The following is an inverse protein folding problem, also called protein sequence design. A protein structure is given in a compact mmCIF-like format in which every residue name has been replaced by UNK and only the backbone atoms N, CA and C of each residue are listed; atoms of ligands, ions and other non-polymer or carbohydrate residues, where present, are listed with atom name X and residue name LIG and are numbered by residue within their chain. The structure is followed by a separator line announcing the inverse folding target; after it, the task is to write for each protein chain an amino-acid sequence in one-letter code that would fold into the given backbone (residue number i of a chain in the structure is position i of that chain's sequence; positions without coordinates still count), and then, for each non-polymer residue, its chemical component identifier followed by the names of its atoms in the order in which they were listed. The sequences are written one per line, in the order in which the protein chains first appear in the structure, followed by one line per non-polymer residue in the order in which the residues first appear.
data_IF_014225330030
#
_entry.id   IF_014225330030
#
_cell.length_a   1.000
_cell.length_b   1.000
_cell.length_c   1.000
_cell.angle_alpha   90.00
_cell.angle_beta   90.00
_cell.angle_gamma   90.00
#
_symmetry.space_group_name_H-M   'P 1'
#
loop_
_entity.id
_entity.type
_entity.pdbx_description
1 polymer ?
#
# COMPACT_ATOMS: atom_id res chain seq x y z
N UNK A 1 4.26 -24.52 36.81
CA UNK A 1 2.59 -24.09 35.50
C UNK A 1 2.67 -22.34 36.27
N UNK A 2 3.15 -21.92 37.48
CA UNK A 2 3.07 -20.60 37.60
C UNK A 2 4.22 -19.69 36.59
N UNK A 3 5.26 -20.16 36.74
CA UNK A 3 6.64 -19.74 35.93
C UNK A 3 6.04 -19.77 34.55
N UNK A 4 5.87 -20.76 33.64
CA UNK A 4 5.13 -20.58 32.67
C UNK A 4 4.03 -20.24 32.04
N UNK A 5 3.20 -19.59 33.19
CA UNK A 5 1.93 -18.89 32.96
C UNK A 5 2.64 -17.08 32.75
N UNK A 6 3.68 -16.76 33.74
CA UNK A 6 4.07 -16.20 33.96
C UNK A 6 4.92 -15.48 32.76
N UNK A 7 5.37 -16.35 32.07
CA UNK A 7 6.66 -15.59 31.30
C UNK A 7 5.50 -15.53 29.94
N UNK A 8 4.38 -16.63 29.47
CA UNK A 8 3.55 -16.25 28.42
C UNK A 8 3.15 -14.62 27.98
N UNK A 9 2.28 -14.64 29.72
CA UNK A 9 1.48 -13.00 30.01
C UNK A 9 2.70 -12.20 29.55
N UNK A 10 4.11 -12.32 29.67
CA UNK A 10 5.00 -11.27 29.73
C UNK A 10 5.08 -10.62 28.49
N UNK A 11 5.17 -11.95 27.21
CA UNK A 11 5.62 -12.40 25.76
C UNK A 11 4.10 -11.53 25.59
N UNK A 12 2.96 -11.64 25.61
CA UNK A 12 2.03 -11.07 25.18
C UNK A 12 2.08 -9.93 25.24
N UNK A 13 2.03 -9.44 26.14
CA UNK A 13 2.31 -7.97 26.69
C UNK A 13 3.18 -7.23 26.02
N UNK A 14 4.68 -7.92 25.60
CA UNK A 14 5.88 -7.22 24.79
C UNK A 14 5.30 -7.08 23.74
N UNK A 15 4.33 -8.56 22.80
CA UNK A 15 4.36 -8.17 21.38
C UNK A 15 3.27 -7.30 21.10
N UNK A 16 2.31 -6.79 22.54
CA UNK A 16 1.27 -5.68 22.30
C UNK A 16 1.83 -4.35 22.31
N UNK A 17 3.05 -4.17 23.39
CA UNK A 17 3.63 -3.13 23.53
C UNK A 17 4.48 -2.67 22.03
N UNK A 18 5.37 -3.48 21.78
CA UNK A 18 5.49 -3.15 20.62
C UNK A 18 5.13 -3.20 19.18
N UNK A 19 3.46 -4.09 19.15
CA UNK A 19 2.94 -3.39 18.25
C UNK A 19 2.21 -1.91 18.23
N UNK A 20 1.82 -1.68 19.19
CA UNK A 20 1.25 -0.38 19.54
C UNK A 20 1.72 0.90 19.25
N UNK A 21 3.66 0.61 19.50
CA UNK A 21 4.26 1.93 19.15
C UNK A 21 4.80 1.51 17.98
N UNK A 22 4.61 0.56 17.20
CA UNK A 22 4.86 0.52 15.59
C UNK A 22 3.92 1.84 15.01
N UNK A 23 2.79 0.69 15.61
CA UNK A 23 1.26 1.96 14.88
C UNK A 23 1.35 3.14 15.33
N UNK A 24 1.34 3.65 16.86
CA UNK A 24 1.75 5.14 16.86
C UNK A 24 2.77 5.64 16.13
N UNK A 25 4.03 5.36 15.66
CA UNK A 25 4.96 5.73 15.04
C UNK A 25 4.39 6.26 13.38
N UNK A 26 3.55 5.04 13.12
CA UNK A 26 3.34 4.75 11.77
C UNK A 26 2.11 5.71 11.60
N UNK A 27 1.54 6.13 12.42
CA UNK A 27 0.46 7.32 12.60
C UNK A 27 0.62 8.85 11.83
N UNK A 28 1.87 8.72 13.39
CA UNK A 28 2.42 10.24 13.48
C UNK A 28 2.82 10.83 12.12
N UNK A 29 4.08 9.87 11.91
CA UNK A 29 4.75 9.92 10.50
C UNK A 29 4.38 9.72 9.40
N UNK A 30 2.94 8.99 9.01
CA UNK A 30 2.06 8.82 7.79
C UNK A 30 1.10 10.11 7.85
N UNK A 31 0.47 10.28 9.04
CA UNK A 31 -0.43 11.36 8.84
C UNK A 31 0.45 12.67 8.11
N UNK A 32 1.07 13.22 9.49
CA UNK A 32 2.16 14.30 9.06
C UNK A 32 2.81 14.72 7.61
N UNK A 33 3.23 13.16 7.41
CA UNK A 33 3.77 13.54 5.49
C UNK A 33 2.64 13.50 4.95
N UNK A 34 1.90 12.64 4.72
CA UNK A 34 0.62 12.48 3.54
C UNK A 34 -0.18 13.96 4.04
N UNK A 35 -0.44 14.62 4.98
CA UNK A 35 -1.01 15.67 4.83
C UNK A 35 -0.33 17.13 4.63
N UNK A 36 1.09 16.95 4.63
CA UNK A 36 1.62 18.16 4.12
C UNK A 36 1.76 18.00 2.53
N UNK A 37 2.13 16.38 2.06
CA UNK A 37 1.96 16.17 0.46
C UNK A 37 1.36 16.75 -0.36
N UNK A 38 -0.07 16.72 0.83
CA UNK A 38 -1.85 16.73 0.38
C UNK A 38 -1.87 18.74 0.49
N UNK A 39 -1.64 19.20 1.23
CA UNK A 39 -1.73 20.78 1.71
C UNK A 39 -0.56 21.42 0.63
N UNK A 40 0.52 21.27 0.07
CA UNK A 40 1.16 21.61 -1.15
C UNK A 40 0.58 21.56 -2.11
N UNK A 41 0.03 20.22 -2.41
CA UNK A 41 -0.74 19.92 -3.81
C UNK A 41 -2.07 21.03 -3.86
N UNK A 42 -2.39 21.18 -3.14
CA UNK A 42 -3.73 21.67 -2.54
C UNK A 42 -3.28 23.32 -2.75
N UNK A 43 -2.60 23.99 -1.97
CA UNK A 43 -2.37 25.68 -2.15
C UNK A 43 -1.46 25.35 -3.26
N UNK A 44 -1.08 25.10 -3.68
CA UNK A 44 -0.26 25.25 -5.41
C UNK A 44 -0.92 25.06 -6.26
N UNK A 45 -1.38 26.12 -7.33
CA UNK A 45 -2.30 25.64 -8.46
C UNK A 45 -1.55 25.46 -9.67
N UNK A 46 -0.03 25.71 -9.70
CA UNK A 46 0.89 25.14 -10.61
C UNK A 46 1.29 23.89 -10.22
N UNK A 47 0.82 23.26 -9.03
CA UNK A 47 0.95 21.86 -9.00
C UNK A 47 -0.09 20.93 -9.76
N UNK A 48 -1.18 21.60 -9.32
CA UNK A 48 -2.52 20.30 -10.13
C UNK A 48 -2.56 20.22 -11.32
N UNK A 49 -1.53 21.47 -12.35
CA UNK A 49 -1.63 21.03 -13.66
C UNK A 49 -0.39 19.99 -13.73
N UNK A 50 0.26 19.14 -12.95
CA UNK A 50 1.00 18.02 -13.57
C UNK A 50 0.62 16.89 -13.07
N UNK A 51 0.46 16.66 -14.63
CA UNK A 51 -0.03 14.83 -13.93
C UNK A 51 0.44 13.58 -13.34
N UNK A 52 2.18 13.99 -12.60
CA UNK A 52 2.21 13.38 -11.64
C UNK A 52 2.28 13.52 -10.69
N UNK A 53 1.77 15.24 -10.55
CA UNK A 53 1.49 15.50 -8.87
C UNK A 53 -0.24 14.85 -8.97
N UNK A 54 -1.01 14.65 -9.45
CA UNK A 54 -2.43 14.47 -9.35
C UNK A 54 -2.13 12.61 -8.94
N UNK A 55 -1.29 11.87 -9.61
CA UNK A 55 -1.11 10.69 -8.79
C UNK A 55 -0.51 10.67 -7.45
N UNK A 56 -0.13 11.49 -6.96
CA UNK A 56 1.08 12.00 -5.33
C UNK A 56 -0.06 12.23 -4.62
N UNK A 57 -0.53 13.07 -5.06
CA UNK A 57 -2.29 13.76 -4.36
C UNK A 57 -3.01 12.49 -4.19
N UNK A 58 -3.62 11.89 -5.22
CA UNK A 58 -4.30 10.32 -5.13
C UNK A 58 -3.31 9.49 -3.55
N UNK A 59 -2.03 9.51 -4.05
CA UNK A 59 -1.76 8.54 -2.99
C UNK A 59 -2.04 9.12 -1.33
N UNK A 60 -1.36 10.21 -1.24
CA UNK A 60 -1.63 10.94 -0.55
C UNK A 60 -2.91 10.56 0.46
N UNK A 61 -4.10 10.81 -0.53
CA UNK A 61 -5.50 10.31 -0.03
C UNK A 61 -6.18 8.96 0.45
N UNK A 62 -4.86 8.22 -0.57
CA UNK A 62 -5.00 6.77 -0.29
C UNK A 62 -4.95 6.16 1.10
N UNK A 63 -3.36 6.83 1.55
CA UNK A 63 -2.96 6.60 2.86
C UNK A 63 -3.12 7.04 3.86
N UNK A 64 -4.00 8.87 3.57
CA UNK A 64 -4.41 9.16 4.86
C UNK A 64 -5.79 8.41 5.22
N UNK A 65 -6.43 8.22 4.53
CA UNK A 65 -7.56 7.23 4.67
C UNK A 65 -7.37 5.82 4.82
N UNK A 66 -6.36 5.04 4.95
CA UNK A 66 -5.65 4.10 5.23
C UNK A 66 -5.43 4.66 6.93
N UNK A 67 -4.54 4.88 6.61
CA UNK A 67 -4.41 5.44 8.03
C UNK A 67 -5.05 6.26 9.41
N UNK A 68 -6.01 6.95 8.80
CA UNK A 68 -7.38 7.25 9.71
C UNK A 68 -8.40 6.16 10.28
N UNK A 69 -8.55 5.57 9.28
CA UNK A 69 -10.01 4.67 9.56
C UNK A 69 -9.04 2.91 10.01
N UNK A 70 -8.28 2.39 8.72
CA UNK A 70 -7.88 1.01 8.74
C UNK A 70 -6.97 1.09 9.91
N UNK A 71 -5.68 1.75 10.36
CA UNK A 71 -4.63 1.36 11.73
C UNK A 71 -5.26 1.63 12.60
N UNK A 72 -5.89 2.18 13.48
CA UNK A 72 -6.77 3.00 14.82
C UNK A 72 -7.77 1.26 14.96
N UNK A 73 -8.14 1.11 13.49
CA UNK A 73 -9.59 0.14 14.23
C UNK A 73 -8.99 -0.97 14.17
N UNK A 74 -7.78 -1.61 13.37
CA UNK A 74 -7.18 -2.95 13.26
C UNK A 74 -6.05 -2.91 14.96
N UNK A 75 -5.86 -1.53 15.31
CA UNK A 75 -5.08 -1.35 16.79
C UNK A 75 -6.11 -1.24 18.05
N UNK A 76 -7.31 -1.03 17.28
CA UNK A 76 -8.27 -1.35 18.94
C UNK A 76 -8.26 -2.88 18.74
N UNK A 77 -8.37 -3.82 17.48
CA UNK A 77 -8.81 -5.27 17.68
C UNK A 77 -7.64 -6.00 18.37
N UNK A 78 -6.38 -5.22 18.39
CA UNK A 78 -5.37 -6.28 18.19
C UNK A 78 -4.28 -5.83 19.87
N UNK A 79 -5.15 -4.94 20.73
CA UNK A 79 -5.18 -4.45 22.14
C UNK A 79 -6.13 -5.58 22.62
N UNK A 80 -7.90 -5.11 22.31
CA UNK A 80 -8.69 -5.78 22.70
C UNK A 80 -9.41 -6.99 22.65
N UNK A 81 -8.88 -7.78 21.30
CA UNK A 81 -8.88 -9.14 21.07
C UNK A 81 -10.41 -9.13 20.99
N UNK A 82 -11.41 -8.06 21.08
CA UNK A 82 -12.63 -8.02 20.76
C UNK A 82 -13.11 -6.88 19.50
N UNK A 83 -14.24 -6.99 19.08
CA UNK A 83 -14.68 -6.48 18.08
C UNK A 83 -16.28 -5.76 18.55
N UNK A 84 -16.57 -4.98 19.39
CA UNK A 84 -17.76 -4.12 19.31
C UNK A 84 -18.65 -2.69 18.47
N UNK A 85 -17.84 -2.65 17.60
CA UNK A 85 -18.15 -1.55 16.57
C UNK A 85 -19.40 -2.22 15.60
N UNK A 86 -20.20 -3.35 16.19
CA UNK A 86 -21.54 -4.09 15.11
C UNK A 86 -20.67 -4.57 14.18
N UNK A 87 -21.34 -5.38 13.33
CA UNK A 87 -20.97 -5.99 11.90
C UNK A 87 -20.41 -5.32 10.95
N UNK A 88 -21.61 -4.64 10.33
CA UNK A 88 -21.01 -3.59 9.22
C UNK A 88 -19.95 -2.89 9.97
N UNK A 89 -19.55 -2.27 10.61
CA UNK A 89 -18.06 -1.82 10.65
C UNK A 89 -16.99 -2.63 10.63
N UNK A 90 -17.33 -3.85 10.90
CA UNK A 90 -16.15 -5.23 11.02
C UNK A 90 -15.88 -5.18 9.38
N UNK A 91 -17.09 -5.56 8.69
CA UNK A 91 -17.07 -5.78 7.19
C UNK A 91 -16.42 -4.90 6.11
N UNK A 92 -17.14 -3.38 6.81
CA UNK A 92 -16.56 -2.47 6.44
C UNK A 92 -15.05 -1.97 6.45
N UNK A 93 -14.09 -1.99 7.77
CA UNK A 93 -13.01 -1.82 7.34
C UNK A 93 -12.36 -2.54 6.79
N UNK A 94 -12.59 -4.15 7.00
CA UNK A 94 -11.63 -4.98 6.21
C UNK A 94 -11.94 -4.76 4.43
N UNK A 95 -13.13 -4.67 4.53
CA UNK A 95 -13.36 -3.71 2.93
C UNK A 95 -12.04 -2.68 2.32
N UNK A 96 -12.67 -1.48 3.21
CA UNK A 96 -11.90 -0.90 3.24
C UNK A 96 -10.55 -1.07 2.92
N UNK A 97 -9.91 -1.18 3.97
CA UNK A 97 -8.51 -1.24 4.17
C UNK A 97 -7.91 -2.04 3.02
N UNK A 98 -8.62 -3.05 2.56
CA UNK A 98 -8.12 -3.74 0.92
C UNK A 98 -8.69 -2.48 -0.41
N UNK A 99 -9.64 -2.39 -0.14
CA UNK A 99 -9.66 -0.73 -1.35
C UNK A 99 -8.95 0.30 -1.54
N UNK A 100 -8.28 0.61 -0.23
CA UNK A 100 -7.63 1.75 0.08
C UNK A 100 -6.05 0.97 -0.39
N UNK A 101 -5.75 0.00 0.03
CA UNK A 101 -4.24 -0.63 -0.14
C UNK A 101 -4.31 -0.91 -2.13
N UNK A 102 -5.31 -1.40 -2.60
CA UNK A 102 -5.25 -1.54 -4.11
C UNK A 102 -5.19 -0.18 -4.85
N UNK A 103 -6.03 0.26 -4.50
CA UNK A 103 -6.12 2.05 -5.36
C UNK A 103 -4.65 2.64 -4.99
N UNK A 104 -3.63 2.13 -3.79
CA UNK A 104 -2.23 2.62 -3.66
C UNK A 104 -0.99 1.73 -4.67
N UNK A 105 -1.77 0.58 -4.44
CA UNK A 105 -0.68 -0.23 -5.74
C UNK A 105 -0.76 0.00 -7.26
N UNK A 106 -2.39 0.21 -7.61
CA UNK A 106 -2.66 0.85 -9.06
C UNK A 106 -2.26 2.15 -9.37
N UNK A 107 -2.20 2.95 -8.34
CA UNK A 107 -1.42 4.48 -9.04
C UNK A 107 -0.13 4.12 -8.73
N UNK A 108 0.12 3.21 -8.27
CA UNK A 108 2.22 3.35 -8.43
C UNK A 108 2.61 2.35 -9.73
N UNK A 109 1.25 1.17 -9.98
CA UNK A 109 0.87 1.11 -11.47
C UNK A 109 1.13 2.03 -12.32
N UNK A 110 -0.34 2.78 -12.25
CA UNK A 110 -0.44 4.07 -13.17
C UNK A 110 0.66 4.97 -13.35
N UNK A 111 1.54 5.99 -12.27
CA UNK A 111 2.61 6.20 -12.24
C UNK A 111 3.96 5.58 -13.41
N UNK A 112 3.72 3.73 -13.24
CA UNK A 112 4.94 3.41 -13.95
C UNK A 112 4.72 3.75 -15.77
N UNK A 113 3.66 3.51 -15.83
CA UNK A 113 3.25 3.07 -17.00
C UNK A 113 3.54 4.67 -17.85
N UNK A 114 2.33 5.84 -16.83
CA UNK A 114 2.72 7.34 -17.21
C UNK A 114 4.01 7.60 -17.57
N UNK A 115 5.42 7.04 -16.68
CA UNK A 115 6.06 7.01 -17.19
C UNK A 115 7.20 6.48 -18.37
N UNK A 116 6.64 5.52 -18.43
CA UNK A 116 6.89 4.51 -19.82
C UNK A 116 6.38 5.21 -20.99
N UNK A 117 5.41 5.83 -21.15
CA UNK A 117 4.82 6.36 -21.87
C UNK A 117 5.42 7.41 -22.00
N UNK A 118 5.88 8.06 -21.32
CA UNK A 118 6.48 9.57 -21.95
C UNK A 118 7.53 9.32 -21.92
N UNK A 119 8.56 8.66 -22.16
CA UNK A 119 9.60 8.05 -22.05
C UNK A 119 10.04 7.89 -23.99
N UNK A 120 9.45 6.35 -23.58
CA UNK A 120 9.04 5.14 -24.94
C UNK A 120 8.18 5.79 -26.27
N UNK A 121 7.17 6.78 -26.26
CA UNK A 121 6.49 7.22 -26.59
C UNK A 121 6.08 8.44 -26.47
N UNK A 122 7.23 9.30 -26.20
CA UNK A 122 7.27 10.91 -26.48
C UNK A 122 6.20 11.44 -26.90
N UNK A 123 6.31 11.34 -28.14
CA UNK A 123 6.05 12.12 -29.42
C UNK A 123 4.59 12.25 -29.39
N UNK A 124 3.60 10.75 -29.29
CA UNK A 124 2.44 10.51 -29.30
C UNK A 124 1.54 10.87 -27.69
N UNK A 125 2.15 10.27 -26.68
CA UNK A 125 1.59 10.36 -25.33
C UNK A 125 1.91 11.92 -24.81
N UNK A 126 2.51 12.87 -25.28
CA UNK A 126 2.47 14.26 -24.94
C UNK A 126 1.05 14.88 -24.82
N UNK A 127 0.33 14.38 -26.42
CA UNK A 127 -0.81 14.76 -26.74
C UNK A 127 -1.79 14.50 -25.59
N UNK A 128 -2.03 13.51 -24.77
CA UNK A 128 -2.90 12.84 -23.92
C UNK A 128 -2.21 12.81 -22.63
N UNK A 129 -1.24 13.08 -22.26
CA UNK A 129 -0.52 13.02 -20.91
C UNK A 129 -1.52 14.70 -20.48
N UNK A 130 -2.43 14.37 -19.75
CA UNK A 130 -3.27 16.11 -19.14
C UNK A 130 -3.53 15.46 -17.65
N UNK A 131 -3.66 16.60 -17.04
CA UNK A 131 -4.15 16.21 -15.68
C UNK A 131 -5.69 15.68 -15.82
N UNK A 132 -6.60 16.12 -16.30
CA UNK A 132 -7.86 15.67 -16.78
C UNK A 132 -8.09 14.32 -16.95
N UNK A 133 -6.79 13.82 -17.53
CA UNK A 133 -6.50 12.50 -17.65
C UNK A 133 -6.20 11.24 -16.66
N UNK A 134 -5.58 11.79 -15.94
CA UNK A 134 -5.18 11.40 -14.77
C UNK A 134 -5.75 11.44 -13.26
N UNK A 135 -6.87 12.31 -13.41
CA UNK A 135 -7.86 12.22 -12.75
C UNK A 135 -8.79 11.52 -13.10
N UNK A 136 -9.65 11.03 -14.17
CA UNK A 136 -10.20 10.04 -14.63
C UNK A 136 -9.31 8.70 -14.61
N UNK A 137 -8.14 8.52 -14.65
CA UNK A 137 -7.60 7.31 -14.13
C UNK A 137 -7.46 7.38 -12.98
N UNK A 138 -7.15 8.30 -11.97
CA UNK A 138 -7.74 7.51 -10.58
C UNK A 138 -9.14 6.99 -9.68
N UNK A 139 -10.25 7.94 -10.93
CA UNK A 139 -11.44 7.79 -10.19
C UNK A 139 -11.83 6.07 -11.16
N UNK A 140 -10.96 5.61 -12.16
CA UNK A 140 -11.28 4.39 -12.48
C UNK A 140 -10.41 3.66 -11.40
N UNK A 141 -9.30 3.78 -10.98
CA UNK A 141 -8.74 3.27 -10.14
C UNK A 141 -9.61 3.08 -8.70
N UNK A 142 -9.99 3.93 -8.19
CA UNK A 142 -10.85 3.95 -7.28
C UNK A 142 -12.03 2.61 -7.21
N UNK A 143 -12.72 3.02 -8.37
CA UNK A 143 -13.81 1.84 -8.95
C UNK A 143 -13.50 0.71 -9.20
N UNK A 144 -12.38 0.37 -10.08
CA UNK A 144 -11.93 -1.24 -9.86
C UNK A 144 -11.62 -1.89 -8.69
N UNK A 145 -10.71 -0.91 -7.52
CA UNK A 145 -10.62 -1.12 -6.27
C UNK A 145 -11.85 -1.70 -5.45
N UNK A 146 -12.70 -0.94 -5.43
CA UNK A 146 -14.08 -1.14 -5.09
C UNK A 146 -14.65 -2.43 -5.35
N UNK A 147 -14.94 -2.80 -7.22
CA UNK A 147 -15.64 -4.05 -7.40
C UNK A 147 -14.87 -4.87 -7.27
N UNK A 148 -13.34 -4.79 -7.22
CA UNK A 148 -12.69 -6.07 -6.95
C UNK A 148 -12.89 -6.50 -5.26
N UNK A 149 -13.06 -5.97 -4.95
CA UNK A 149 -13.14 -6.13 -3.40
C UNK A 149 -14.83 -6.79 -3.02
N UNK A 150 -15.67 -6.45 -3.38
CA UNK A 150 -16.73 -7.72 -3.10
C UNK A 150 -16.80 -8.73 -2.87
N UNK A 151 -16.05 -9.37 -3.76
CA UNK A 151 -16.86 -11.29 -3.45
C UNK A 151 -15.75 -11.62 -2.24
N UNK A 152 -14.25 -10.77 -1.75
CA UNK A 152 -13.61 -10.74 -0.65
C UNK A 152 -14.29 -10.48 1.39
N UNK A 153 -15.39 -9.22 0.74
CA UNK A 153 -16.60 -8.99 1.59
C UNK A 153 -17.67 -9.83 1.72
N UNK A 154 -18.17 -10.36 0.69
CA UNK A 154 -19.27 -11.80 0.38
C UNK A 154 -18.73 -12.66 1.20
N UNK A 155 -17.57 -12.66 1.03
CA UNK A 155 -16.68 -14.12 1.51
C UNK A 155 -16.16 -13.93 3.10
N UNK A 156 -16.46 -12.76 3.46
CA UNK A 156 -16.40 -12.38 4.89
C UNK A 156 -17.33 -13.18 5.79
N UNK A 157 -17.05 -13.65 6.79
CA UNK A 157 -18.22 -14.67 7.89
C UNK A 157 -18.24 -13.90 9.22
N UNK A 158 -18.76 -13.77 10.10
CA UNK A 158 -18.55 -13.34 11.32
C UNK A 158 -19.33 -14.18 12.21
N UNK A 159 -18.54 -14.64 13.51
CA UNK A 159 -18.65 -15.58 14.07
C UNK A 159 -19.19 -14.82 15.56
N UNK A 160 -20.06 -14.69 15.81
CA UNK A 160 -20.55 -14.29 17.16
C UNK A 160 -20.13 -15.26 18.75
N UNK A 161 -19.25 -15.20 18.97
CA UNK A 161 -19.62 -16.02 20.44
C UNK A 161 -20.11 -15.22 21.35
N UNK A 162 -21.16 -15.19 22.40
CA UNK A 162 -21.55 -14.77 23.30
C UNK A 162 -20.48 -15.70 24.42
N UNK A 163 -19.50 -14.27 24.98
CA UNK A 163 -19.36 -14.74 26.11
C UNK A 163 -20.32 -14.94 27.75
N UNK A 164 -19.81 -15.71 28.22
CA UNK A 164 -20.94 -16.03 29.57
C UNK A 164 -21.11 -14.70 30.44
N UNK A 165 -20.25 -13.12 30.08
CA UNK A 165 -20.09 -11.85 30.77
C UNK A 165 -21.05 -11.28 30.33
N UNK A 166 -22.33 -11.65 28.70
CA UNK A 166 -23.19 -10.91 27.97
C UNK A 166 -22.50 -9.85 27.03
N UNK A 167 -21.19 -10.42 26.92
CA UNK A 167 -20.40 -9.59 25.52
C UNK A 167 -20.77 -10.12 24.42
N UNK A 168 -21.00 -10.08 23.51
CA UNK A 168 -21.61 -10.31 22.09
C UNK A 168 -19.76 -9.97 21.39
N UNK A 169 -18.99 -11.20 21.42
CA UNK A 169 -17.89 -10.71 20.29
C UNK A 169 -18.18 -11.30 19.13
N UNK A 170 -17.71 -10.02 18.39
CA UNK A 170 -17.89 -10.66 17.08
C UNK A 170 -16.52 -10.95 16.35
N UNK A 171 -15.75 -12.17 16.19
CA UNK A 171 -14.56 -12.47 15.44
C UNK A 171 -15.14 -12.39 13.61
N UNK A 172 -14.22 -11.70 12.91
CA UNK A 172 -14.48 -11.54 11.70
C UNK A 172 -13.00 -12.32 10.92
N UNK A 173 -13.79 -13.82 10.19
CA UNK A 173 -13.11 -14.85 9.27
C UNK A 173 -13.32 -14.86 8.38
N UNK A 174 -12.59 -14.98 7.18
CA UNK A 174 -13.39 -15.73 6.00
C UNK A 174 -13.57 -17.02 6.28
N UNK A 175 -14.52 -17.37 5.15
CA UNK A 175 -15.00 -18.79 5.54
C UNK A 175 -13.91 -19.99 5.02
N UNK A 176 -14.16 -21.26 5.94
CA UNK A 176 -12.86 -22.28 5.27
C UNK A 176 -13.11 -22.81 3.79
N UNK A 177 -14.02 -23.29 3.59
CA UNK A 177 -14.18 -23.77 1.98
C UNK A 177 -13.20 -22.89 0.84
N UNK A 178 -13.32 -21.63 1.04
CA UNK A 178 -12.84 -20.53 0.02
C UNK A 178 -11.79 -19.81 0.27
N UNK A 179 -11.00 -20.12 1.70
CA UNK A 179 -10.13 -19.30 2.06
C UNK A 179 -8.64 -19.47 1.42
N UNK A 180 -8.50 -20.24 1.21
CA UNK A 180 -7.30 -20.11 0.10
C UNK A 180 -7.63 -19.98 -1.10
N UNK A 181 -8.26 -19.74 -1.69
CA UNK A 181 -8.67 -19.43 -3.30
C UNK A 181 -8.45 -17.56 -2.85
N UNK A 182 -9.59 -17.30 -1.76
CA UNK A 182 -9.44 -15.62 -1.83
C UNK A 182 -8.52 -15.29 -1.33
N UNK A 183 -7.10 -16.19 -0.65
CA UNK A 183 -5.90 -15.52 -0.02
C UNK A 183 -4.96 -15.63 -1.76
N UNK A 184 -5.56 -16.27 -2.34
CA UNK A 184 -4.64 -16.70 -3.44
C UNK A 184 -5.02 -15.06 -4.32
N UNK A 185 -6.42 -14.76 -4.14
CA UNK A 185 -6.80 -13.97 -5.56
C UNK A 185 -6.21 -12.56 -4.70
N UNK A 186 -6.37 -12.55 -3.84
CA UNK A 186 -5.68 -11.17 -2.72
C UNK A 186 -4.20 -11.13 -3.26
N UNK A 187 -3.54 -11.96 -2.76
CA UNK A 187 -1.99 -11.93 -3.90
C UNK A 187 -1.88 -11.80 -4.84
N UNK A 188 -2.35 -12.46 -5.64
CA UNK A 188 -2.58 -12.23 -7.40
C UNK A 188 -2.75 -10.65 -7.88
N UNK A 189 -3.88 -10.54 -7.46
CA UNK A 189 -4.68 -9.60 -7.76
C UNK A 189 -3.65 -8.09 -7.38
N UNK A 190 -3.95 -8.12 -6.22
CA UNK A 190 -3.30 -6.84 -5.41
C UNK A 190 -2.29 -6.51 -5.33
N UNK A 191 -1.36 -7.91 -5.10
CA UNK A 191 0.45 -7.80 -4.94
C UNK A 191 1.38 -8.05 -6.16
N UNK A 192 0.76 -9.14 -7.16
CA UNK A 192 1.70 -9.44 -7.80
C UNK A 192 1.31 -8.54 -9.40
N UNK A 193 0.11 -8.82 -9.69
CA UNK A 193 -0.42 -7.92 -11.03
C UNK A 193 0.44 -6.58 -10.68
N UNK A 194 -0.05 -5.45 -10.39
CA UNK A 194 0.65 -4.08 -10.25
C UNK A 194 2.08 -4.39 -10.05
N UNK A 195 2.73 -5.64 -9.47
CA UNK A 195 4.68 -5.43 -9.25
C UNK A 195 4.95 -5.93 -10.70
N UNK A 196 3.94 -6.84 -11.89
CA UNK A 196 4.45 -7.49 -12.78
C UNK A 196 3.96 -6.18 -14.03
N UNK A 197 3.13 -5.20 -13.53
CA UNK A 197 3.18 -4.47 -14.68
C UNK A 197 4.24 -2.99 -14.82
N UNK A 198 4.54 -2.65 -13.17
CA UNK A 198 5.74 -1.94 -12.74
C UNK A 198 7.18 -2.23 -13.52
N UNK A 199 6.97 -3.46 -12.90
CA UNK A 199 8.63 -4.60 -13.52
C UNK A 199 8.25 -4.53 -15.15
N UNK A 200 7.68 -4.92 -15.46
CA UNK A 200 7.32 -4.91 -17.18
C UNK A 200 7.51 -3.26 -17.79
N UNK A 201 7.07 -2.27 -17.04
CA UNK A 201 7.28 -0.60 -17.95
C UNK A 201 8.54 -0.53 -17.50
N UNK A 202 9.27 -0.71 -16.38
CA UNK A 202 10.62 -0.71 -16.11
C UNK A 202 11.50 -1.20 -17.27
N UNK A 203 11.88 -1.77 -17.13
CA UNK A 203 12.33 -3.13 -17.97
C UNK A 203 11.85 -2.42 -19.49
N UNK A 204 11.15 -2.06 -20.24
CA UNK A 204 11.02 -1.30 -21.65
C UNK A 204 11.38 -0.19 -21.48
N UNK A 205 11.61 0.48 -20.20
CA UNK A 205 12.26 1.89 -19.99
C UNK A 205 13.72 1.82 -20.08
N UNK A 206 14.28 0.77 -19.57
CA UNK A 206 15.36 0.37 -19.80
C UNK A 206 16.09 -0.09 -20.98
N UNK A 207 15.52 -0.75 -21.47
CA UNK A 207 15.86 -1.19 -22.55
C UNK A 207 15.64 -0.34 -23.62
N UNK A 208 14.89 0.70 -23.71
CA UNK A 208 14.62 1.89 -24.57
C UNK A 208 15.81 2.82 -24.79
N UNK A 209 16.19 2.77 -22.89
CA UNK A 209 17.45 4.13 -22.89
C UNK A 209 19.01 3.39 -23.44
N UNK A 210 18.99 1.85 -23.03
CA UNK A 210 20.04 1.07 -23.64
C UNK A 210 20.17 1.43 -24.87
N UNK A 211 19.34 0.96 -25.87
CA UNK A 211 19.19 0.81 -27.39
C UNK A 211 19.95 2.50 -27.99
N UNK A 212 19.77 3.06 -26.83
CA UNK A 212 20.62 4.71 -27.45
C UNK A 212 19.14 5.34 -28.43
N UNK A 213 18.09 4.94 -28.09
CA UNK A 213 16.67 5.61 -29.04
C UNK A 213 17.16 7.31 -28.62
N UNK A 214 17.10 7.66 -27.07
CA UNK A 214 17.40 8.90 -26.83
C UNK A 214 18.32 9.67 -27.83
N UNK A 215 19.26 9.13 -28.27
CA UNK A 215 20.27 9.42 -29.29
C UNK A 215 19.70 10.07 -30.48
N UNK A 216 18.67 9.43 -30.79
CA UNK A 216 18.00 9.58 -32.52
C UNK A 216 16.93 10.86 -32.16
N UNK A 217 16.11 10.47 -31.31
CA UNK A 217 15.57 11.81 -30.51
C UNK A 217 15.84 13.06 -30.17
N UNK A 218 17.22 12.99 -29.94
CA UNK A 218 18.60 14.05 -29.47
C UNK A 218 18.72 14.59 -30.97
N UNK A 219 19.22 13.95 -31.91
CA UNK A 219 19.54 14.26 -33.25
C UNK A 219 18.56 14.97 -33.86
N UNK A 220 16.57 14.65 -33.89
CA UNK A 220 16.00 15.04 -34.68
C UNK A 220 15.34 16.82 -34.05
N UNK A 221 15.46 16.55 -32.50
CA UNK A 221 14.90 17.82 -31.97
C UNK A 221 16.07 18.03 -31.27
N UNK A 222 16.89 18.11 -31.06
CA UNK A 222 18.12 19.05 -30.44
C UNK A 222 18.01 18.22 -28.69
N UNK A 223 19.58 18.77 -28.49
CA UNK A 223 19.82 18.27 -26.74
C UNK A 223 18.99 19.56 -25.93
N UNK A 224 18.06 18.12 -25.06
CA UNK A 224 16.88 18.30 -23.83
C UNK A 224 18.72 19.14 -23.00
N UNK A 225 17.82 20.19 -21.70
CA UNK A 225 18.91 20.91 -21.02
C UNK A 225 18.58 19.72 -20.22
N UNK A 226 20.17 19.81 -19.67
CA UNK A 226 21.15 18.72 -18.79
C UNK A 226 19.85 18.90 -17.46
N UNK A 227 19.60 19.42 -16.98
CA UNK A 227 18.92 20.03 -15.64
C UNK A 227 17.33 18.69 -15.98
N UNK A 228 16.82 19.27 -17.06
CA UNK A 228 15.27 18.54 -17.12
C UNK A 228 15.87 16.89 -17.57
N UNK A 229 17.04 16.57 -18.03
CA UNK A 229 16.94 14.87 -17.97
C UNK A 229 17.74 14.91 -16.57
N UNK A 230 18.59 15.44 -15.76
CA UNK A 230 18.89 14.74 -14.51
C UNK A 230 17.14 14.78 -13.29
N UNK A 231 16.65 16.00 -13.56
CA UNK A 231 14.91 16.12 -13.07
C UNK A 231 14.49 14.54 -13.63
N UNK A 232 14.29 13.85 -14.83
CA UNK A 232 13.77 12.62 -15.11
C UNK A 232 14.25 11.83 -14.80
N UNK A 233 15.79 11.09 -14.59
CA UNK A 233 15.85 10.27 -13.87
C UNK A 233 16.21 10.16 -12.51
N UNK A 234 15.74 11.05 -11.76
CA UNK A 234 15.83 11.31 -10.14
C UNK A 234 14.73 10.93 -10.20
N UNK A 235 13.34 11.74 -11.09
CA UNK A 235 11.57 10.90 -10.59
C UNK A 235 11.86 9.01 -10.79
N UNK A 236 12.75 8.46 -12.03
CA UNK A 236 12.35 7.26 -12.35
C UNK A 236 12.56 6.55 -10.99
N UNK A 237 14.21 6.83 -10.69
CA UNK A 237 14.71 6.14 -9.18
C UNK A 237 14.04 6.74 -8.30
N UNK A 238 13.31 7.79 -7.85
CA UNK A 238 11.95 7.78 -6.99
C UNK A 238 11.18 6.75 -7.10
N UNK A 239 10.57 6.24 -8.23
CA UNK A 239 9.51 5.57 -7.89
C UNK A 239 9.76 3.76 -8.28
N UNK A 240 11.16 3.80 -8.90
CA UNK A 240 11.35 2.61 -8.59
C UNK A 240 11.63 2.18 -7.09
N UNK A 241 12.22 3.06 -6.48
CA UNK A 241 12.97 2.94 -5.01
C UNK A 241 11.02 2.77 -3.75
N UNK A 242 10.08 3.55 -4.74
CA UNK A 242 8.66 3.58 -4.13
C UNK A 242 8.30 1.82 -4.26
N UNK A 243 8.67 1.34 -5.71
CA UNK A 243 8.08 0.22 -6.04
C UNK A 243 8.96 -0.83 -5.17
N UNK A 244 9.75 -0.76 -5.11
CA UNK A 244 10.73 -1.92 -4.68
C UNK A 244 10.12 -1.81 -2.65
N UNK A 245 10.02 -0.34 -2.28
CA UNK A 245 9.30 -0.29 -1.04
C UNK A 245 8.53 -0.90 -0.85
N UNK A 246 7.01 -1.03 -1.41
CA UNK A 246 5.89 -1.39 -1.73
C UNK A 246 6.34 -2.65 -1.54
N UNK A 247 6.66 -3.45 -2.67
CA UNK A 247 7.02 -5.04 -2.97
C UNK A 247 8.07 -5.83 -1.20
N UNK A 248 8.66 -4.86 -0.85
CA UNK A 248 9.28 -5.40 0.38
C UNK A 248 8.31 -5.36 1.60
N UNK A 249 7.77 -4.43 1.61
CA UNK A 249 6.76 -3.95 2.72
C UNK A 249 5.58 -4.79 3.18
N UNK A 250 4.91 -5.48 2.08
CA UNK A 250 3.84 -6.02 1.37
C UNK A 250 4.33 -7.58 1.38
N UNK A 251 5.43 -7.60 1.19
CA UNK A 251 5.73 -9.33 0.92
C UNK A 251 5.39 -10.51 2.06
N UNK A 252 5.98 -9.88 3.20
CA UNK A 252 6.05 -10.46 4.73
C UNK A 252 4.36 -10.39 5.27
N UNK A 253 3.64 -9.87 4.58
CA UNK A 253 2.53 -9.91 5.21
C UNK A 253 1.42 -10.95 4.07
N UNK A 254 1.12 -11.04 2.78
CA UNK A 254 0.78 -11.88 1.95
C UNK A 254 1.67 -13.13 1.95
N UNK A 255 2.76 -13.37 2.41
CA UNK A 255 3.49 -14.75 2.76
C UNK A 255 2.91 -15.21 3.85
N UNK A 256 2.18 -14.56 5.21
CA UNK A 256 1.78 -14.91 6.22
C UNK A 256 0.56 -15.42 5.73
N UNK A 257 -0.19 -14.36 5.09
CA UNK A 257 -2.22 -14.76 4.79
C UNK A 257 -1.93 -16.08 3.93
N UNK A 258 -1.61 -16.02 2.75
CA UNK A 258 -1.06 -17.80 2.16
C UNK A 258 -0.93 -19.03 2.60
N UNK A 259 0.39 -18.88 3.79
CA UNK A 259 0.34 -19.26 4.78
C UNK A 259 -0.59 -20.09 5.56
N UNK A 260 -1.13 -18.96 6.25
CA UNK A 260 -2.27 -19.40 7.08
C UNK A 260 -3.57 -19.75 6.20
N UNK A 261 -3.86 -19.24 4.91
CA UNK A 261 -5.24 -19.61 4.20
C UNK A 261 -4.81 -21.45 3.78
N UNK A 262 -3.92 -21.38 3.70
CA UNK A 262 -2.97 -22.98 2.73
C UNK A 262 -3.33 -24.28 3.96
N UNK A 263 -3.94 -23.89 4.99
CA UNK A 263 -3.94 -25.15 5.90
C UNK A 263 -2.94 -25.92 5.70
N UNK A 264 -1.34 -25.53 4.92
CA UNK A 264 -0.51 -26.63 5.08
C UNK A 264 0.18 -27.19 6.81
N UNK A 265 -0.10 -26.52 7.68
CA UNK A 265 0.45 -26.89 8.99
C UNK A 265 -0.58 -27.94 9.46
N UNK A 266 0.23 -28.92 10.45
CA UNK A 266 -0.70 -29.57 11.20
C UNK A 266 -1.14 -28.47 12.30
N UNK A 267 -2.27 -28.52 13.15
CA UNK A 267 -2.66 -28.12 14.26
C UNK A 267 -1.37 -27.87 15.40
N UNK A 268 -0.60 -29.03 16.04
CA UNK A 268 0.37 -29.18 16.51
C UNK A 268 1.66 -28.42 15.94
N UNK A 269 1.80 -27.59 14.40
CA UNK A 269 2.95 -27.32 14.55
C UNK A 269 2.81 -25.75 15.24
N UNK A 270 1.57 -25.24 14.40
CA UNK A 270 0.89 -24.22 14.76
C UNK A 270 1.31 -23.37 16.18
N UNK A 271 0.45 -24.32 17.11
CA UNK A 271 0.28 -24.51 18.50
C UNK A 271 1.49 -24.51 19.17
N UNK A 272 2.89 -25.35 18.33
CA UNK A 272 4.19 -25.51 18.79
C UNK A 272 5.11 -23.75 18.50
N UNK A 273 4.51 -22.95 17.12
CA UNK A 273 5.12 -22.03 17.33
C UNK A 273 4.61 -20.27 17.20
N UNK A 274 3.37 -20.58 17.80
CA UNK A 274 2.00 -19.49 18.07
C UNK A 274 3.20 -17.93 18.10
N UNK A 275 3.93 -18.33 19.19
CA UNK A 275 4.35 -17.21 19.86
C UNK A 275 5.28 -16.45 18.65
N UNK A 276 6.02 -17.11 17.36
CA UNK A 276 7.28 -17.07 16.35
C UNK A 276 5.97 -16.32 15.31
N UNK A 277 5.25 -17.06 14.91
CA UNK A 277 3.95 -16.70 14.20
C UNK A 277 3.20 -15.34 14.32
N UNK A 278 3.29 -15.12 15.69
CA UNK A 278 2.01 -13.93 15.99
C UNK A 278 2.90 -12.82 15.66
N UNK A 279 4.89 -12.99 16.48
CA UNK A 279 5.74 -12.12 16.42
C UNK A 279 5.69 -11.80 15.01
N UNK A 280 5.49 -12.52 14.06
CA UNK A 280 6.08 -12.46 12.50
C UNK A 280 5.43 -11.44 11.71
N UNK A 281 3.49 -11.78 12.49
CA UNK A 281 2.74 -11.36 11.72
C UNK A 281 2.24 -10.00 12.32
N UNK A 282 2.92 -9.23 13.52
CA UNK A 282 2.90 -8.22 13.89
C UNK A 282 3.78 -7.06 13.34
N UNK A 283 5.49 -7.74 13.30
CA UNK A 283 6.20 -6.97 12.27
C UNK A 283 5.82 -6.96 10.72
N UNK A 284 5.33 -8.28 10.01
CA UNK A 284 4.67 -8.25 8.95
C UNK A 284 3.37 -6.70 8.40
N UNK A 285 2.41 -6.83 9.76
CA UNK A 285 1.32 -5.56 9.34
C UNK A 285 2.31 -4.32 9.68
N UNK A 286 3.01 -4.02 10.81
CA UNK A 286 4.02 -2.90 11.06
C UNK A 286 4.42 -2.47 10.06
N UNK A 287 5.42 -3.54 9.18
CA UNK A 287 5.95 -3.31 7.88
C UNK A 287 5.03 -2.73 6.52
N UNK A 288 3.79 -3.11 6.33
CA UNK A 288 3.04 -3.08 5.56
C UNK A 288 2.54 -1.60 5.61
N UNK A 289 2.14 -1.07 7.41
CA UNK A 289 1.77 -0.06 7.40
C UNK A 289 3.19 0.90 7.11
N UNK A 290 4.19 0.34 7.72
CA UNK A 290 4.99 2.09 7.36
C UNK A 290 5.33 2.25 6.00
N UNK A 291 4.88 1.28 4.56
CA UNK A 291 5.04 1.53 3.22
C UNK A 291 4.37 3.34 3.01
N UNK A 292 3.13 3.30 4.04
CA UNK A 292 2.24 4.65 3.88
C UNK A 292 3.31 5.84 4.74
N UNK A 293 3.79 5.74 5.23
CA UNK A 293 4.91 6.20 6.01
C UNK A 293 6.21 6.90 4.83
N UNK A 294 6.77 6.19 3.87
CA UNK A 294 8.16 6.16 3.04
C UNK A 294 7.31 6.82 1.70
N UNK A 295 6.30 6.87 0.83
CA UNK A 295 5.74 7.78 0.00
C UNK A 295 6.21 9.19 0.31
N UNK A 296 5.54 10.09 1.25
CA UNK A 296 6.24 11.19 1.98
C UNK A 296 7.77 11.44 1.54
N UNK A 297 8.30 10.64 2.33
CA UNK A 297 9.66 10.67 2.51
C UNK A 297 10.42 10.79 1.29
N UNK A 298 10.31 9.88 0.16
CA UNK A 298 10.43 9.74 -0.77
C UNK A 298 10.72 10.33 -1.85
N UNK A 299 9.11 11.45 -2.10
CA UNK A 299 9.06 12.56 -2.43
C UNK A 299 10.27 13.79 -2.06
N UNK A 300 10.39 13.89 -0.78
CA UNK A 300 11.27 14.93 0.01
C UNK A 300 12.60 14.34 -0.68
N UNK A 301 13.14 13.12 -0.79
CA UNK A 301 14.52 13.29 -1.03
C UNK A 301 14.84 13.54 -2.27
N UNK A 302 14.26 12.54 -3.12
CA UNK A 302 14.32 12.63 -4.54
C UNK A 302 13.87 13.75 -5.82
N UNK A 303 12.78 14.68 -5.09
CA UNK A 303 12.23 16.25 -5.52
C UNK A 303 12.78 16.90 -4.61
N UNK A 304 14.03 17.39 -4.59
CA UNK A 304 14.83 18.61 -3.72
C UNK A 304 13.85 20.03 -4.32
N UNK A 305 12.99 20.13 -4.90
CA UNK A 305 12.38 21.35 -5.20
C UNK A 305 10.93 20.83 -4.56
N UNK A 306 10.36 19.82 -4.06
CA UNK A 306 9.01 19.26 -3.86
C UNK A 306 8.50 20.35 -2.74
N UNK A 307 8.96 20.62 -1.78
CA UNK A 307 8.84 21.28 -0.45
C UNK A 307 9.55 22.95 -0.12
N UNK A 308 10.78 23.35 -1.19
CA UNK A 308 11.16 24.23 -1.55
C UNK A 308 9.93 25.09 -2.59
N UNK A 309 9.78 26.03 -2.07
CA UNK A 309 8.60 27.05 -2.77
C UNK A 309 9.59 27.86 -3.87
N UNK A 310 10.12 27.27 -4.92
CA UNK A 310 10.63 28.00 -5.86
C UNK A 310 9.74 28.27 -6.51
N UNK A 311 10.19 29.59 -7.33
CA UNK A 311 9.48 30.42 -8.17
C UNK A 311 9.82 29.70 -9.15
#
# INVERSE_FOLDING_TARGET
MSLSMNNKNNYDDIIKVAMISILVIVLICGICGNAIVLFVGICKRNYQNNVTNCYIMNLAITDLLFLLISVPLTGYLAIKNVWIFGEFICKMHIYLAHVLLQATCYTLAAMSIDRYLNIVHELWYRRYRKPKCALIICLLIWTISGVFMFPYDYLLHINVEKNNQSSVMLDCTVNNDSLYSSCLFTFVFYYLLPLCIIGLCYSRVLMHVRRGSHKMVKLLYGKPRQSIEIRRRRVQRTLLVLTLAFALCWLPIHILELFNCSQLLSDAFYLKHVHILTAARVIAHGLSYFNSCLNPLLYAIFNKGYFSGGL
#
